data_IF_497952140688
#
_entry.id   IF_497952140688
#
_cell.length_a   1.000
_cell.length_b   1.000
_cell.length_c   1.000
_cell.angle_alpha   90.00
_cell.angle_beta   90.00
_cell.angle_gamma   90.00
#
_symmetry.space_group_name_H-M   'P 1'
#
loop_
_entity.id
_entity.type
_entity.pdbx_description
1 polymer ?
#
# COMPACT_ATOMS: atom_id res chain seq x y z
N UNK A 1 1.83 13.03 17.05
CA UNK A 1 0.84 12.91 15.63
C UNK A 1 -0.34 11.77 16.57
N UNK A 2 -1.40 12.16 15.39
CA UNK A 2 -3.01 11.66 15.33
C UNK A 2 -3.24 10.96 14.53
N UNK A 3 -3.73 9.68 14.18
CA UNK A 3 -4.21 8.84 13.30
C UNK A 3 -5.82 8.51 13.33
N UNK A 4 -6.63 8.69 11.59
CA UNK A 4 -8.11 8.45 11.87
C UNK A 4 -7.93 7.36 12.64
N UNK A 5 -8.89 6.65 13.44
CA UNK A 5 -9.38 5.24 13.75
C UNK A 5 -10.82 4.98 12.93
N UNK A 6 -10.76 4.15 12.22
CA UNK A 6 -11.93 3.76 11.70
C UNK A 6 -13.02 3.55 12.83
N UNK A 7 -12.68 2.63 13.53
CA UNK A 7 -13.76 2.09 14.96
C UNK A 7 -14.15 3.27 15.87
N UNK A 8 -13.55 4.81 15.85
CA UNK A 8 -14.01 5.48 16.73
C UNK A 8 -14.44 6.76 15.53
N UNK A 9 -14.12 6.87 14.44
CA UNK A 9 -14.73 7.68 13.57
C UNK A 9 -14.32 9.03 13.69
N UNK A 10 -13.11 8.81 14.11
CA UNK A 10 -12.09 10.46 14.53
C UNK A 10 -10.49 10.29 14.48
N UNK A 11 -10.01 11.46 14.46
CA UNK A 11 -8.56 11.46 14.69
C UNK A 11 -8.24 11.54 16.04
N UNK A 12 -7.88 10.19 16.63
CA UNK A 12 -6.98 10.26 17.85
C UNK A 12 -5.62 9.99 17.74
N UNK A 13 -5.10 10.69 19.10
CA UNK A 13 -4.00 10.56 19.63
C UNK A 13 -3.72 9.77 19.72
N UNK A 14 -2.21 9.10 18.67
CA UNK A 14 -1.47 7.98 18.66
C UNK A 14 -0.96 7.91 19.83
N UNK A 15 -1.16 6.56 20.62
CA UNK A 15 -0.22 6.07 22.07
C UNK A 15 0.01 4.20 22.00
N UNK A 16 1.16 3.90 21.41
CA UNK A 16 1.22 2.03 21.46
C UNK A 16 0.85 1.72 22.03
N UNK A 17 0.62 0.28 22.47
CA UNK A 17 0.89 -0.24 23.70
C UNK A 17 2.10 -0.69 24.50
N UNK A 18 3.09 -0.96 23.78
CA UNK A 18 4.02 -1.08 24.39
C UNK A 18 4.92 0.57 24.09
N UNK A 19 5.47 1.27 25.31
CA UNK A 19 6.29 2.18 25.07
C UNK A 19 7.66 2.34 23.76
N UNK A 20 7.44 3.01 23.27
CA UNK A 20 8.25 2.97 21.61
C UNK A 20 8.46 2.01 20.75
N UNK A 21 7.53 0.97 21.21
CA UNK A 21 6.81 -0.24 20.11
C UNK A 21 5.71 -0.11 19.39
N UNK A 22 5.79 -0.66 18.14
CA UNK A 22 4.24 -0.65 17.71
C UNK A 22 4.41 -2.10 16.97
N UNK A 23 3.17 -2.99 16.91
CA UNK A 23 3.13 -3.75 16.29
C UNK A 23 1.68 -3.42 15.44
N UNK A 24 2.15 -3.98 14.19
CA UNK A 24 1.25 -3.33 12.95
C UNK A 24 1.03 -4.64 11.91
N UNK A 25 0.08 -4.85 11.67
CA UNK A 25 -0.46 -5.77 10.94
C UNK A 25 -1.57 -5.09 9.37
N UNK A 26 -1.06 -5.86 8.08
CA UNK A 26 -1.71 -5.85 6.64
C UNK A 26 -2.12 -6.63 6.29
N UNK A 27 -3.51 -7.28 6.22
CA UNK A 27 -4.31 -8.16 5.30
C UNK A 27 -3.52 -7.72 4.21
N UNK A 28 -2.74 -8.76 3.55
CA UNK A 28 -2.13 -9.09 2.04
C UNK A 28 -3.33 -9.47 1.07
N UNK A 29 -2.52 -9.64 -0.11
CA UNK A 29 -3.55 -10.14 -0.81
C UNK A 29 -3.78 -12.04 -0.80
N UNK A 30 -5.11 -12.17 -1.39
CA UNK A 30 -5.38 -13.24 -2.03
C UNK A 30 -4.45 -13.77 -3.27
N UNK A 31 -3.30 -14.68 -3.23
CA UNK A 31 -2.37 -14.91 -4.58
C UNK A 31 -2.86 -15.76 -5.91
N UNK A 32 -4.04 -15.89 -5.89
CA UNK A 32 -4.51 -16.41 -7.26
C UNK A 32 -4.40 -15.34 -8.06
N UNK A 33 -3.97 -14.06 -8.55
CA UNK A 33 -3.79 -13.66 -9.75
C UNK A 33 -2.83 -12.52 -9.74
N UNK A 34 -2.21 -11.76 -10.31
CA UNK A 34 -1.09 -10.90 -10.52
C UNK A 34 -1.61 -9.44 -9.89
N UNK A 35 -0.88 -8.47 -8.99
CA UNK A 35 -0.84 -7.56 -8.40
C UNK A 35 -1.76 -6.21 -9.77
N UNK A 36 -2.46 -5.34 -8.63
CA UNK A 36 -3.61 -4.51 -9.57
C UNK A 36 -2.85 -3.28 -8.58
N UNK A 37 -3.43 -1.85 -9.35
CA UNK A 37 -3.42 -0.78 -9.04
C UNK A 37 -3.89 -0.53 -7.72
N UNK A 38 -4.98 -1.31 -6.55
CA UNK A 38 -5.56 -1.18 -5.97
C UNK A 38 -4.74 -1.97 -4.92
N UNK A 39 -3.91 -2.97 -4.94
CA UNK A 39 -3.15 -3.86 -4.24
C UNK A 39 -1.69 -2.89 -3.72
N UNK A 40 -1.51 -2.15 -4.91
CA UNK A 40 0.09 -0.92 -5.00
C UNK A 40 -0.22 0.15 -3.56
N UNK A 41 -1.64 0.52 -3.99
CA UNK A 41 -2.18 1.78 -3.51
C UNK A 41 -1.79 0.81 -2.11
N UNK A 42 -3.07 0.25 -1.45
CA UNK A 42 -2.61 -0.43 -0.20
C UNK A 42 -1.17 -0.21 0.19
N UNK A 43 -0.18 -1.04 -0.35
CA UNK A 43 1.10 -1.24 -0.01
C UNK A 43 2.44 -0.18 0.13
N UNK A 44 1.52 1.33 -0.65
CA UNK A 44 2.65 1.78 -0.55
C UNK A 44 1.75 3.01 0.71
N UNK A 45 0.83 3.09 0.33
CA UNK A 45 0.05 3.86 1.71
C UNK A 45 0.89 3.22 3.36
N UNK A 46 0.73 2.06 3.45
CA UNK A 46 0.93 1.17 4.77
C UNK A 46 2.65 1.12 4.87
N UNK A 47 3.67 0.93 3.75
CA UNK A 47 4.74 1.15 3.93
C UNK A 47 5.30 3.03 4.45
N UNK A 48 4.64 3.85 3.47
CA UNK A 48 4.68 5.46 4.48
C UNK A 48 4.50 4.94 5.43
N UNK A 49 3.20 4.86 6.23
CA UNK A 49 3.14 4.90 7.75
C UNK A 49 3.58 4.31 8.36
N UNK A 50 4.50 2.95 7.44
CA UNK A 50 5.76 2.53 8.43
C UNK A 50 6.69 3.04 8.87
N UNK A 51 7.45 3.41 7.55
CA UNK A 51 8.16 4.22 7.58
C UNK A 51 8.33 5.66 8.28
N UNK A 52 7.27 5.96 8.39
CA UNK A 52 6.89 7.35 9.07
C UNK A 52 7.04 7.04 11.01
N UNK A 53 6.84 5.89 11.16
CA UNK A 53 6.27 5.66 12.40
C UNK A 53 8.25 4.98 12.77
N UNK A 54 8.63 4.41 11.82
CA UNK A 54 10.23 4.46 11.76
C UNK A 54 10.59 5.80 12.14
N UNK A 55 10.67 6.71 11.10
CA UNK A 55 10.98 7.92 11.27
C UNK A 55 10.39 8.97 12.62
N UNK A 56 9.94 8.59 13.40
CA UNK A 56 9.65 9.02 15.10
C UNK A 56 10.61 8.42 15.99
N UNK A 57 10.83 7.08 15.51
CA UNK A 57 11.83 6.98 16.37
C UNK A 57 11.03 5.35 17.18
N UNK A 58 9.78 5.16 16.30
CA UNK A 58 9.34 3.84 16.98
C UNK A 58 9.99 2.53 16.29
N UNK A 59 10.24 1.52 17.00
CA UNK A 59 10.78 -0.20 16.65
C UNK A 59 9.29 -0.91 16.19
N UNK A 60 9.01 -0.54 15.15
CA UNK A 60 7.76 -1.39 14.23
C UNK A 60 8.00 -2.57 14.11
N UNK A 61 6.99 -3.80 14.48
CA UNK A 61 7.33 -5.15 13.97
C UNK A 61 6.02 -5.26 13.12
N UNK A 62 6.33 -5.19 11.74
CA UNK A 62 5.22 -4.97 10.75
C UNK A 62 5.21 -6.66 10.47
N UNK A 63 3.92 -7.05 10.27
CA UNK A 63 3.64 -8.46 9.57
C UNK A 63 2.42 -8.38 8.59
N UNK A 64 2.98 -9.04 7.55
CA UNK A 64 1.57 -8.62 6.47
C UNK A 64 1.38 -10.43 5.89
N UNK A 65 0.26 -11.16 5.23
CA UNK A 65 -0.23 -11.99 5.10
C UNK A 65 -0.40 -12.14 3.33
N UNK A 66 0.20 -13.91 2.92
CA UNK A 66 -0.21 -13.57 1.38
C UNK A 66 -1.66 -15.11 2.23
N UNK A 67 -3.10 -15.19 1.50
CA UNK A 67 -3.78 -15.98 1.37
C UNK A 67 -3.56 -16.46 0.31
N UNK A 68 -3.07 -18.66 0.58
CA UNK A 68 -2.55 -19.09 -0.01
C UNK A 68 -3.57 -20.11 -0.67
N UNK A 69 -4.53 -19.84 0.33
CA UNK A 69 -5.42 -21.05 0.02
C UNK A 69 -6.97 -20.30 0.28
N UNK A 70 -7.91 -20.45 -0.88
CA UNK A 70 -9.07 -19.56 -0.83
C UNK A 70 -10.01 -20.43 -2.06
N UNK A 71 -11.36 -20.49 -2.45
CA UNK A 71 -12.12 -20.20 -3.05
C UNK A 71 -11.23 -19.91 -4.51
N UNK A 72 -11.20 -18.62 -4.66
CA UNK A 72 -10.40 -18.08 -5.68
C UNK A 72 -9.61 -18.77 -6.76
N UNK A 73 -8.68 -19.47 -5.80
CA UNK A 73 -7.40 -20.04 -5.99
C UNK A 73 -7.25 -21.25 -6.33
N UNK A 74 -8.53 -22.02 -5.87
CA UNK A 74 -9.10 -23.18 -6.14
C UNK A 74 -9.34 -23.22 -7.58
N UNK A 75 -10.37 -22.59 -7.84
CA UNK A 75 -10.97 -22.02 -9.10
C UNK A 75 -9.70 -21.76 -10.30
N UNK A 76 -8.91 -20.55 -9.69
CA UNK A 76 -7.92 -20.43 -11.10
C UNK A 76 -6.82 -21.94 -11.15
N UNK A 77 -6.41 -22.30 -10.19
CA UNK A 77 -5.31 -23.28 -9.93
C UNK A 77 -6.05 -24.58 -11.07
N UNK A 78 -7.39 -24.84 -10.89
CA UNK A 78 -8.06 -25.80 -11.71
C UNK A 78 -8.26 -25.50 -13.50
N UNK A 79 -8.56 -24.00 -13.46
CA UNK A 79 -8.40 -23.66 -14.86
C UNK A 79 -7.04 -23.46 -15.35
N UNK A 80 -5.91 -23.28 -14.75
CA UNK A 80 -4.74 -23.62 -14.70
C UNK A 80 -4.19 -25.14 -15.31
N UNK A 81 -4.59 -26.05 -14.96
CA UNK A 81 -4.43 -27.27 -14.91
C UNK A 81 -3.25 -27.62 -13.73
N UNK A 82 -3.08 -26.60 -12.16
CA UNK A 82 -1.89 -26.67 -11.78
C UNK A 82 -2.60 -26.73 -10.29
N UNK A 83 -1.74 -27.25 -8.96
CA UNK A 83 -2.39 -27.18 -7.89
C UNK A 83 -2.15 -25.67 -7.42
N UNK A 84 -2.63 -25.72 -6.14
CA UNK A 84 -3.35 -24.52 -5.98
C UNK A 84 -2.04 -23.50 -5.33
N UNK A 85 -1.45 -25.10 -4.49
CA UNK A 85 0.45 -24.64 -4.05
C UNK A 85 1.25 -23.94 -5.52
N UNK A 86 1.33 -24.55 -6.50
CA UNK A 86 2.13 -24.35 -7.22
C UNK A 86 1.90 -22.97 -8.28
N UNK A 87 0.25 -22.30 -7.63
CA UNK A 87 -0.08 -21.15 -7.92
C UNK A 87 0.49 -20.50 -7.11
N UNK A 88 0.51 -20.69 -5.66
CA UNK A 88 1.04 -19.40 -4.84
C UNK A 88 2.74 -19.77 -5.06
N UNK A 89 3.26 -20.44 -5.03
CA UNK A 89 4.96 -20.60 -5.52
C UNK A 89 5.29 -19.78 -6.92
N UNK A 90 3.82 -19.60 -7.82
CA UNK A 90 4.20 -19.15 -8.99
C UNK A 90 3.77 -17.31 -8.50
N UNK A 91 2.66 -16.96 -7.59
CA UNK A 91 2.00 -15.03 -7.84
C UNK A 91 3.03 -14.78 -6.23
N UNK A 92 3.48 -15.49 -5.42
CA UNK A 92 3.93 -14.44 -4.23
C UNK A 92 5.21 -13.63 -5.21
N UNK A 93 6.19 -14.68 -5.07
CA UNK A 93 7.66 -13.78 -5.95
C UNK A 93 7.08 -12.86 -6.93
N UNK A 94 6.12 -13.08 -7.70
CA UNK A 94 5.48 -11.78 -8.26
C UNK A 94 5.04 -10.72 -7.71
N UNK A 95 4.52 -10.78 -6.62
CA UNK A 95 4.10 -9.59 -5.65
C UNK A 95 5.30 -9.04 -5.00
N UNK A 96 6.19 -9.90 -4.63
CA UNK A 96 7.24 -9.42 -4.30
C UNK A 96 8.52 -8.29 -4.97
N UNK A 97 8.22 -9.10 -6.80
CA UNK A 97 8.78 -8.28 -7.38
C UNK A 97 7.97 -6.75 -7.82
N UNK A 98 7.03 -7.02 -8.07
CA UNK A 98 5.91 -5.75 -8.26
C UNK A 98 5.85 -4.96 -6.63
N UNK A 99 5.90 -4.98 -5.81
CA UNK A 99 6.34 -4.25 -4.55
C UNK A 99 7.78 -3.59 -4.15
N UNK A 100 8.51 -4.68 -4.53
CA UNK A 100 9.80 -4.01 -4.78
C UNK A 100 10.46 -2.77 -5.56
N UNK A 101 9.87 -3.16 -6.78
CA UNK A 101 9.45 -2.35 -7.99
C UNK A 101 8.97 -0.64 -7.52
N UNK A 102 7.56 -0.57 -6.16
CA UNK A 102 7.42 0.51 -5.80
C UNK A 102 8.17 1.14 -4.48
N UNK A 103 9.46 0.26 -4.63
CA UNK A 103 10.20 0.63 -3.07
C UNK A 103 9.53 0.75 -1.95
N UNK A 104 8.95 -0.78 -1.81
CA UNK A 104 7.96 -0.75 -0.58
C UNK A 104 8.98 -1.45 -0.07
N UNK A 105 8.99 -1.83 1.66
CA UNK A 105 10.14 -2.08 2.45
C UNK A 105 9.55 -3.96 2.39
N UNK A 106 10.08 -4.56 2.79
CA UNK A 106 9.82 -6.48 3.33
C UNK A 106 9.30 -5.83 4.47
N UNK A 107 7.89 -6.29 4.66
CA UNK A 107 7.37 -7.06 6.28
C UNK A 107 8.69 -7.74 7.17
N UNK A 108 8.14 -7.47 8.07
CA UNK A 108 9.21 -7.84 9.17
C UNK A 108 9.09 -9.35 9.18
N UNK A 109 7.91 -9.89 9.14
CA UNK A 109 7.31 -11.29 8.89
C UNK A 109 6.29 -11.05 7.79
N UNK A 110 6.28 -12.18 6.84
CA UNK A 110 5.35 -12.36 5.83
C UNK A 110 4.74 -14.02 6.09
N UNK A 111 3.67 -13.81 6.54
CA UNK A 111 2.83 -15.29 7.15
C UNK A 111 1.96 -16.03 5.39
N UNK A 112 1.98 -16.60 5.60
CA UNK A 112 1.24 -17.88 4.75
C UNK A 112 -0.31 -18.87 5.73
N UNK A 113 -1.47 -18.39 4.93
CA UNK A 113 -2.86 -19.01 5.35
C UNK A 113 -1.96 -20.85 5.69
N UNK A 114 -1.18 -21.43 4.55
CA UNK A 114 -1.13 -22.41 4.89
C UNK A 114 -0.63 -23.39 6.25
N UNK A 115 0.45 -22.17 6.37
CA UNK A 115 1.62 -22.42 7.44
C UNK A 115 1.02 -22.06 8.48
N UNK A 116 0.23 -21.60 8.99
CA UNK A 116 -0.80 -21.58 10.09
C UNK A 116 -2.07 -22.32 10.43
N UNK A 117 -2.27 -23.35 9.95
CA UNK A 117 -3.66 -24.36 9.92
C UNK A 117 -3.72 -24.72 11.17
N UNK A 118 -2.73 -24.94 12.34
CA UNK A 118 -2.91 -25.06 13.46
C UNK A 118 -2.66 -23.80 14.67
N UNK A 119 -2.94 -22.61 14.21
CA UNK A 119 -3.13 -21.67 15.22
C UNK A 119 -4.89 -21.29 14.90
N UNK A 120 -5.11 -21.62 13.49
CA UNK A 120 -6.56 -21.21 13.24
C UNK A 120 -7.11 -22.98 13.69
N UNK A 121 -7.00 -23.82 13.92
CA UNK A 121 -8.35 -24.68 14.12
C UNK A 121 -8.03 -24.24 16.01
N UNK A 122 -6.89 -24.18 16.57
CA UNK A 122 -6.73 -23.42 18.51
C UNK A 122 -7.93 -22.56 18.38
N UNK A 123 -7.87 -21.48 17.18
CA UNK A 123 -8.74 -20.29 17.11
C UNK A 123 -10.13 -20.83 17.33
N UNK A 124 -10.81 -21.49 16.72
CA UNK A 124 -12.00 -22.38 16.49
C UNK A 124 -12.23 -23.00 17.43
N UNK A 125 -11.52 -23.89 18.02
CA UNK A 125 -11.55 -24.80 19.07
C UNK A 125 -12.10 -23.64 20.50
N UNK A 126 -11.38 -23.05 20.47
CA UNK A 126 -11.49 -21.65 21.68
C UNK A 126 -12.63 -21.07 21.48
N UNK A 127 -13.45 -20.55 20.33
CA UNK A 127 -14.20 -20.12 19.90
C UNK A 127 -15.82 -21.25 20.33
N UNK A 128 -15.90 -21.99 20.14
CA UNK A 128 -16.28 -23.28 20.34
C UNK A 128 -16.34 -23.62 22.01
N UNK A 129 -15.64 -23.64 22.69
CA UNK A 129 -15.74 -23.66 23.94
C UNK A 129 -15.91 -22.47 24.70
N UNK A 130 -16.12 -21.21 23.82
CA UNK A 130 -16.86 -20.11 24.35
C UNK A 130 -18.32 -19.60 23.65
N UNK A 131 -18.62 -20.60 22.90
CA UNK A 131 -20.01 -20.71 22.49
C UNK A 131 -20.62 -19.84 21.73
N UNK A 132 -19.18 -19.82 20.80
CA UNK A 132 -19.87 -18.69 19.48
C UNK A 132 -20.06 -19.47 17.97
N UNK A 133 -19.58 -20.76 18.14
CA UNK A 133 -19.74 -21.52 16.77
C UNK A 133 -20.93 -22.46 16.69
N UNK A 134 -21.26 -22.92 15.17
CA UNK A 134 -22.29 -24.03 15.41
C UNK A 134 -21.57 -24.77 13.98
N UNK A 135 -22.05 -25.79 13.72
CA UNK A 135 -21.65 -26.95 12.27
C UNK A 135 -23.09 -26.97 12.07
N UNK A 136 -22.68 -26.84 10.68
CA UNK A 136 -23.75 -27.12 9.35
C UNK A 136 -22.90 -27.93 8.51
N UNK A 137 -24.32 -28.85 7.81
CA UNK A 137 -23.71 -29.36 6.37
C UNK A 137 -22.34 -29.56 5.71
N UNK A 138 -22.20 -28.23 5.55
CA UNK A 138 -20.54 -27.86 4.75
C UNK A 138 -19.50 -27.23 5.74
N UNK A 139 -19.17 -26.89 7.24
CA UNK A 139 -18.42 -26.66 8.12
C UNK A 139 -18.63 -25.83 9.33
N UNK A 140 -17.68 -25.41 9.48
CA UNK A 140 -18.29 -25.05 11.30
C UNK A 140 -18.09 -22.81 10.59
N UNK A 141 -19.44 -22.68 11.61
CA UNK A 141 -19.48 -21.16 11.45
C UNK A 141 -19.63 -20.17 12.67
N UNK A 142 -19.52 -19.35 12.38
CA UNK A 142 -19.54 -18.38 13.90
C UNK A 142 -20.61 -17.83 13.74
N UNK A 143 -21.46 -17.86 15.27
CA UNK A 143 -22.84 -17.52 15.43
C UNK A 143 -22.79 -15.79 15.75
N UNK A 144 -22.99 -14.97 14.90
CA UNK A 144 -22.87 -13.27 15.30
C UNK A 144 -23.91 -13.22 15.96
N UNK A 145 -24.74 -14.07 16.30
CA UNK A 145 -25.71 -13.32 17.50
C UNK A 145 -25.37 -13.69 18.75
N UNK A 146 -24.01 -13.95 18.99
CA UNK A 146 -23.50 -14.46 20.37
C UNK A 146 -22.49 -13.51 20.62
N UNK A 147 -22.15 -12.72 19.87
CA UNK A 147 -21.19 -11.34 20.07
C UNK A 147 -22.12 -10.01 20.05
N UNK A 148 -22.53 -9.56 20.72
CA UNK A 148 -22.86 -8.09 20.98
C UNK A 148 -22.59 -7.20 20.27
N UNK A 149 -21.04 -7.22 20.15
CA UNK A 149 -20.36 -5.91 19.19
C UNK A 149 -20.38 -6.00 18.33
N UNK A 150 -20.76 -6.85 16.88
CA UNK A 150 -20.82 -7.52 15.48
C UNK A 150 -21.84 -6.24 15.26
N UNK A 151 -20.43 -5.39 14.38
CA UNK A 151 -20.85 -3.94 13.33
C UNK A 151 -20.77 -2.87 14.05
N UNK A 152 -19.22 -3.11 14.70
CA UNK A 152 -19.22 -1.52 15.68
C UNK A 152 -17.63 -1.03 14.42
N UNK A 153 -17.30 -2.06 13.77
CA UNK A 153 -16.12 -1.55 12.40
C UNK A 153 -16.66 -0.46 11.67
N UNK A 154 -17.75 -1.24 11.01
CA UNK A 154 -18.70 -0.76 10.02
C UNK A 154 -19.30 0.47 10.04
N UNK A 155 -20.11 0.10 11.50
CA UNK A 155 -20.92 0.99 12.40
C UNK A 155 -22.54 0.91 11.28
N UNK A 156 -22.38 -0.72 11.20
CA UNK A 156 -23.85 -0.82 10.84
C UNK A 156 -24.73 -1.91 11.87
N UNK A 157 -25.62 -2.05 11.98
CA UNK A 157 -26.29 -2.88 12.99
C UNK A 157 -26.42 -4.01 11.99
N UNK A 158 -26.64 -4.91 12.94
CA UNK A 158 -27.24 -6.66 12.56
C UNK A 158 -28.51 -6.34 12.03
N UNK A 159 -29.48 -5.69 12.54
CA UNK A 159 -30.85 -5.71 11.77
C UNK A 159 -31.37 -5.00 10.17
N UNK A 160 -30.15 -3.60 10.41
CA UNK A 160 -29.74 -3.07 8.87
C UNK A 160 -29.27 -3.75 7.65
N UNK A 161 -28.19 -4.80 8.42
CA UNK A 161 -27.71 -5.73 7.12
C UNK A 161 -28.45 -6.80 6.91
N UNK A 162 -29.93 -7.20 7.32
CA UNK A 162 -30.92 -8.40 7.33
C UNK A 162 -31.77 -7.31 6.24
N UNK A 163 -31.63 -6.42 6.02
CA UNK A 163 -32.86 -5.56 5.28
C UNK A 163 -32.01 -5.71 3.88
N UNK A 164 -31.14 -5.71 3.20
CA UNK A 164 -30.28 -5.81 1.98
C UNK A 164 -29.78 -6.72 1.43
N UNK A 165 -30.18 -8.04 1.67
CA UNK A 165 -29.31 -9.44 1.29
C UNK A 165 -30.72 -9.94 0.59
N UNK A 166 -30.97 -9.99 -0.50
CA UNK A 166 -32.17 -11.10 -1.01
C UNK A 166 -31.91 -12.13 -2.17
N UNK A 167 -30.47 -12.43 -1.80
CA UNK A 167 -30.25 -13.52 -3.21
C UNK A 167 -29.38 -14.94 -2.86
N UNK A 168 -29.24 -15.40 -2.03
CA UNK A 168 -28.23 -16.56 -1.66
C UNK A 168 -27.99 -16.95 0.19
N UNK A 169 -29.43 -17.17 0.47
CA UNK A 169 -29.74 -17.56 2.02
C UNK A 169 -29.38 -19.49 2.33
N UNK A 170 -28.24 -19.17 2.44
CA UNK A 170 -28.42 -21.24 2.61
C UNK A 170 -28.67 -21.12 3.70
N UNK A 171 -30.22 -21.94 4.07
CA UNK A 171 -31.45 -22.05 4.82
C UNK A 171 -30.66 -22.39 6.24
N UNK A 172 -29.35 -23.48 6.42
CA UNK A 172 -28.66 -24.46 7.28
C UNK A 172 -28.23 -23.30 8.51
N UNK A 173 -28.10 -21.64 7.97
CA UNK A 173 -27.36 -20.63 8.52
C UNK A 173 -28.50 -20.44 9.84
N UNK A 174 -27.96 -20.06 11.35
CA UNK A 174 -28.93 -19.54 11.92
C UNK A 174 -29.57 -18.20 11.47
N UNK A 175 -28.46 -17.09 10.95
CA UNK A 175 -28.30 -16.06 10.77
C UNK A 175 -27.51 -16.05 9.55
N UNK A 176 -28.03 -14.92 8.25
CA UNK A 176 -27.71 -14.95 7.30
C UNK A 176 -26.32 -14.36 7.20
N UNK A 177 -25.81 -13.38 8.12
CA UNK A 177 -24.59 -13.04 8.73
C UNK A 177 -23.35 -13.69 8.80
N UNK A 178 -24.18 -15.53 9.63
CA UNK A 178 -22.92 -16.17 10.02
C UNK A 178 -21.93 -16.33 8.71
N UNK A 179 -20.67 -16.35 9.42
CA UNK A 179 -19.41 -16.39 8.73
C UNK A 179 -18.89 -17.73 8.44
N UNK A 180 -18.22 -18.49 7.79
CA UNK A 180 -17.54 -20.06 7.72
C UNK A 180 -16.23 -19.52 8.28
N UNK A 181 -16.20 -20.67 9.62
CA UNK A 181 -14.46 -20.42 9.85
C UNK A 181 -13.66 -21.52 9.18
N UNK A 182 -14.41 -22.78 9.05
CA UNK A 182 -14.10 -23.99 8.71
C UNK A 182 -14.95 -24.94 7.35
N UNK A 183 -14.43 -24.92 6.18
CA UNK A 183 -15.04 -25.09 5.03
C UNK A 183 -14.40 -26.67 5.01
N UNK A 184 -15.80 -27.94 4.86
CA UNK A 184 -15.69 -29.20 4.71
C UNK A 184 -15.23 -28.99 3.27
N UNK A 185 -13.52 -29.84 2.71
CA UNK A 185 -13.03 -30.05 1.69
C UNK A 185 -14.18 -30.74 0.73
N UNK A 186 -14.68 -30.37 -0.69
CA UNK A 186 -15.15 -31.41 -1.79
C UNK A 186 -13.88 -32.23 -2.01
N UNK A 187 -14.21 -33.24 -2.85
CA UNK A 187 -13.44 -33.92 -3.57
C UNK A 187 -12.27 -33.08 -4.46
N UNK A 188 -11.12 -33.61 -3.90
CA UNK A 188 -10.09 -32.29 -5.24
C UNK A 188 -9.55 -30.85 -4.53
N UNK A 189 -10.22 -30.68 -3.74
CA UNK A 189 -9.42 -29.31 -2.91
C UNK A 189 -8.44 -29.36 -1.99
N UNK A 190 -7.97 -28.64 -1.50
CA UNK A 190 -7.25 -29.12 -0.44
C UNK A 190 -7.43 -28.87 0.59
N UNK A 191 -6.99 -30.01 1.71
CA UNK A 191 -7.61 -30.13 2.75
C UNK A 191 -6.88 -30.43 3.89
N UNK A 192 -6.86 -30.54 5.06
CA UNK A 192 -6.15 -30.43 6.69
C UNK A 192 -7.09 -31.63 7.15
N UNK A 193 -6.80 -31.41 8.53
CA UNK A 193 -7.05 -32.96 9.11
C UNK A 193 -7.80 -31.74 10.38
N UNK A 194 -8.92 -31.96 10.55
CA UNK A 194 -9.50 -30.82 11.86
C UNK A 194 -10.00 -31.75 12.70
N UNK A 195 -10.58 -31.16 14.08
CA UNK A 195 -11.85 -32.03 15.35
C UNK A 195 -12.83 -32.35 14.18
N UNK A 196 -13.34 -30.95 13.26
CA UNK A 196 -14.63 -31.61 12.94
C UNK A 196 -14.69 -31.99 11.50
N UNK A 197 -13.36 -32.55 11.00
CA UNK A 197 -13.53 -33.15 9.73
C UNK A 197 -12.46 -32.80 8.62
N UNK A 198 -12.22 -33.19 7.66
CA UNK A 198 -11.14 -32.95 6.71
C UNK A 198 -12.10 -31.61 6.00
N UNK A 199 -10.82 -30.21 5.67
CA UNK A 199 -11.29 -28.91 5.64
C UNK A 199 -10.51 -28.11 5.50
N UNK A 200 -10.44 -26.57 5.37
CA UNK A 200 -9.59 -25.73 5.06
C UNK A 200 -10.26 -24.40 5.38
N UNK A 201 -9.23 -23.59 6.09
CA UNK A 201 -9.72 -22.07 6.79
C UNK A 201 -10.84 -21.45 5.86
N UNK A 202 -11.96 -20.98 6.38
CA UNK A 202 -12.75 -19.85 6.02
C UNK A 202 -11.84 -18.37 6.10
N UNK A 203 -11.59 -17.54 4.66
CA UNK A 203 -11.37 -16.42 5.03
C UNK A 203 -10.78 -15.60 5.91
N UNK A 204 -11.73 -15.52 6.64
CA UNK A 204 -11.61 -14.56 7.85
C UNK A 204 -10.37 -15.04 8.67
N UNK A 205 -10.50 -16.38 9.14
CA UNK A 205 -10.03 -17.24 10.47
C UNK A 205 -8.11 -16.99 10.39
N UNK A 206 -8.10 -16.49 9.22
CA UNK A 206 -6.58 -16.73 9.06
C UNK A 206 -5.87 -15.53 9.67
N UNK A 207 -6.60 -14.11 8.82
CA UNK A 207 -5.63 -13.10 9.68
C UNK A 207 -5.58 -12.87 11.27
N UNK A 208 -6.87 -13.40 11.31
CA UNK A 208 -7.30 -13.53 13.11
C UNK A 208 -6.24 -14.13 13.87
N UNK A 209 -6.05 -15.51 13.44
CA UNK A 209 -4.99 -16.15 13.80
C UNK A 209 -3.56 -16.33 14.16
N UNK A 210 -3.24 -15.64 12.50
CA UNK A 210 -1.91 -15.39 11.98
C UNK A 210 -0.93 -14.01 12.64
N UNK A 211 -2.21 -12.91 12.81
CA UNK A 211 -1.87 -11.63 14.08
C UNK A 211 -1.60 -12.00 14.93
N UNK A 212 -3.01 -12.40 15.33
CA UNK A 212 -2.59 -12.44 16.95
C UNK A 212 -0.86 -13.90 16.92
N UNK A 213 -0.70 -14.15 16.83
CA UNK A 213 0.41 -15.36 16.85
C UNK A 213 1.81 -14.82 16.90
N UNK A 214 1.68 -13.49 15.88
CA UNK A 214 3.14 -12.31 15.98
C UNK A 214 2.80 -11.28 16.49
N UNK A 215 1.80 -10.62 16.82
CA UNK A 215 1.58 -9.57 17.36
C UNK A 215 1.02 -9.87 19.14
N UNK A 216 -0.15 -10.34 19.43
CA UNK A 216 -0.40 -11.25 20.67
C UNK A 216 -1.95 -10.24 20.39
N UNK A 217 -2.97 -10.65 21.03
CA UNK A 217 -4.78 -10.23 21.27
C UNK A 217 -4.50 -8.74 21.39
N UNK A 218 -4.26 -7.82 21.81
CA UNK A 218 -4.15 -6.55 21.41
C UNK A 218 -3.05 -5.80 20.86
N UNK A 219 -2.77 -5.55 19.63
CA UNK A 219 -1.99 -5.14 19.11
C UNK A 219 -2.08 -3.28 18.50
N UNK A 220 -1.26 -2.92 18.36
CA UNK A 220 -1.31 -1.43 17.81
C UNK A 220 -2.35 -1.12 16.64
N UNK A 221 -1.84 -1.46 15.97
CA UNK A 221 -2.64 -1.13 14.08
C UNK A 221 -2.73 -2.47 13.33
N UNK A 222 -3.82 -1.90 12.68
CA UNK A 222 -4.37 -3.05 11.54
C UNK A 222 -5.05 -2.38 10.64
N UNK A 223 -4.24 -2.68 9.37
CA UNK A 223 -4.48 -1.78 8.23
C UNK A 223 -4.89 -2.98 7.10
N UNK A 224 -5.62 -2.04 5.59
CA UNK A 224 -6.25 -2.63 5.30
C UNK A 224 -7.38 -1.77 3.66
N UNK A 225 -7.16 -2.26 2.75
CA UNK A 225 -8.49 -1.97 1.97
C UNK A 225 -9.72 -1.40 2.66
N UNK A 226 -10.90 -0.19 2.32
CA UNK A 226 -11.49 0.02 2.95
C UNK A 226 -12.86 -0.86 2.40
N UNK A 227 -12.77 -1.92 1.58
CA UNK A 227 -13.44 -3.00 1.39
C UNK A 227 -13.30 -4.08 2.56
N UNK A 228 -12.29 -3.84 3.30
CA UNK A 228 -11.85 -5.27 3.80
C UNK A 228 -12.41 -4.93 5.40
N UNK A 229 -12.94 -3.90 5.43
CA UNK A 229 -13.88 -3.08 6.47
C UNK A 229 -15.09 -4.09 6.98
N UNK A 230 -15.93 -4.45 5.96
CA UNK A 230 -16.50 -5.26 6.10
C UNK A 230 -16.67 -5.90 4.66
N UNK A 231 -17.19 -7.35 4.97
CA UNK A 231 -17.14 -8.20 6.22
C UNK A 231 -15.82 -8.73 6.66
N UNK A 232 -14.86 -8.74 6.01
CA UNK A 232 -13.03 -8.86 6.68
C UNK A 232 -13.05 -8.50 7.93
N UNK A 233 -12.74 -7.72 8.52
CA UNK A 233 -11.73 -7.01 9.62
C UNK A 233 -12.77 -7.19 10.92
N UNK A 234 -14.47 -7.14 10.54
CA UNK A 234 -15.48 -7.04 11.27
C UNK A 234 -15.80 -8.27 11.98
N UNK A 235 -15.28 -9.10 11.20
CA UNK A 235 -15.15 -10.93 11.12
C UNK A 235 -14.10 -11.38 12.14
N UNK A 236 -12.60 -10.75 11.93
CA UNK A 236 -11.91 -10.77 12.59
C UNK A 236 -11.99 -10.61 13.67
N UNK A 237 -12.23 -8.82 14.13
CA UNK A 237 -12.73 -8.15 15.69
C UNK A 237 -13.53 -9.67 16.19
N UNK A 238 -14.88 -10.06 15.70
CA UNK A 238 -15.89 -11.12 16.26
C UNK A 238 -14.95 -12.09 16.52
N UNK A 239 -14.05 -12.95 16.04
CA UNK A 239 -13.02 -13.90 16.18
C UNK A 239 -12.73 -13.36 17.41
N UNK A 240 -11.46 -12.96 17.16
CA UNK A 240 -10.55 -12.02 18.08
C UNK A 240 -10.71 -12.03 19.38
N UNK A 241 -11.68 -11.22 19.71
CA UNK A 241 -12.04 -10.59 20.66
C UNK A 241 -13.34 -11.85 21.25
N UNK A 242 -14.17 -12.36 20.68
CA UNK A 242 -14.91 -13.27 21.38
C UNK A 242 -14.21 -14.34 21.93
N UNK A 243 -12.51 -15.11 21.16
CA UNK A 243 -11.91 -15.64 21.91
C UNK A 243 -11.33 -15.79 22.84
N UNK A 244 -11.03 -14.26 22.92
CA UNK A 244 -9.42 -13.88 23.97
C UNK A 244 -10.67 -12.92 25.34
N UNK A 245 -11.55 -12.36 24.78
CA UNK A 245 -12.04 -11.23 26.10
C UNK A 245 -11.76 -9.82 26.02
N UNK A 246 -10.63 -9.91 24.96
CA UNK A 246 -9.50 -8.60 24.83
C UNK A 246 -10.05 -7.57 23.94
N UNK A 247 -9.69 -6.44 23.76
CA UNK A 247 -9.30 -5.96 22.83
C UNK A 247 -8.44 -6.13 21.55
N UNK A 248 -9.03 -6.51 20.33
CA UNK A 248 -7.97 -7.30 19.75
C UNK A 248 -7.06 -6.37 18.96
N UNK A 249 -7.36 -5.05 18.61
CA UNK A 249 -6.40 -3.50 17.75
C UNK A 249 -7.13 -2.79 18.45
N UNK A 250 -5.80 -1.76 18.61
CA UNK A 250 -6.44 -0.32 19.32
C UNK A 250 -6.49 0.57 18.04
N UNK A 251 -6.03 1.01 16.80
CA UNK A 251 -6.19 1.88 15.93
C UNK A 251 -6.53 0.64 14.21
N UNK A 252 -7.42 0.95 13.85
CA UNK A 252 -7.97 0.50 12.40
C UNK A 252 -7.91 1.48 11.70
N UNK A 253 -6.79 1.20 10.35
CA UNK A 253 -6.56 2.29 9.30
C UNK A 253 -6.98 1.68 8.01
N UNK A 254 -7.81 2.44 7.36
CA UNK A 254 -8.42 1.79 5.89
C UNK A 254 -7.59 2.54 4.94
N UNK A 255 -7.35 2.47 4.01
CA UNK A 255 -7.31 3.11 2.65
C UNK A 255 -7.70 3.23 1.55
N UNK A 256 -8.07 4.07 0.83
CA UNK A 256 -9.55 4.75 -0.33
C UNK A 256 -9.17 3.69 -1.68
N UNK A 257 -10.50 3.55 -2.23
CA UNK A 257 -10.20 2.76 -3.55
C UNK A 257 -9.89 3.51 -4.77
N UNK A 258 -9.14 2.55 -5.62
CA UNK A 258 -9.08 2.96 -6.64
C UNK A 258 -10.19 2.99 -7.71
N UNK A 259 -10.39 4.28 -8.49
CA UNK A 259 -11.37 3.42 -9.56
C UNK A 259 -10.62 4.48 -10.89
N UNK A 260 -11.38 3.68 -11.97
CA UNK A 260 -10.92 4.36 -13.57
C UNK A 260 -12.49 4.71 -13.93
N UNK A 261 -12.32 6.15 -14.62
CA UNK A 261 -12.99 6.66 -15.27
C UNK A 261 -14.49 6.56 -14.37
N UNK A 262 -14.04 7.33 -12.90
CA UNK A 262 -15.18 7.30 -11.68
C UNK A 262 -15.83 5.75 -11.69
N UNK A 263 -15.69 4.77 -12.59
CA UNK A 263 -16.33 3.38 -12.10
C UNK A 263 -15.02 2.99 -10.85
N UNK A 264 -15.63 1.89 -10.36
CA UNK A 264 -14.75 0.64 -9.83
C UNK A 264 -14.00 0.12 -10.42
N UNK A 265 -12.59 0.09 -10.31
CA UNK A 265 -11.73 -0.86 -11.04
C UNK A 265 -12.53 -2.51 -10.55
N UNK A 266 -12.35 -3.10 -11.72
CA UNK A 266 -13.12 -4.61 -11.56
C UNK A 266 -12.44 -5.24 -13.00
N UNK A 267 -12.16 -6.47 -13.10
CA UNK A 267 -12.05 -7.62 -14.07
C UNK A 267 -13.32 -7.34 -14.92
N UNK A 268 -14.43 -7.61 -14.30
CA UNK A 268 -15.52 -8.14 -15.51
C UNK A 268 -16.08 -6.06 -16.05
N UNK A 269 -15.61 -5.88 -15.95
CA UNK A 269 -15.33 -4.31 -16.59
C UNK A 269 -14.71 -3.71 -17.91
N UNK A 270 -13.59 -4.81 -17.82
CA UNK A 270 -12.63 -4.77 -18.32
C UNK A 270 -11.36 -3.20 -17.87
N UNK A 271 -11.39 -2.70 -17.09
CA UNK A 271 -10.77 -1.51 -16.85
C UNK A 271 -9.98 -1.92 -15.69
N UNK A 272 -9.52 -3.05 -15.48
CA UNK A 272 -8.41 -3.73 -14.46
C UNK A 272 -7.14 -3.83 -15.18
N UNK A 273 -5.78 -2.86 -14.51
CA UNK A 273 -4.70 -2.55 -14.91
C UNK A 273 -4.13 -3.48 -13.88
N UNK A 274 -3.43 -4.32 -14.03
CA UNK A 274 -1.65 -4.62 -13.18
C UNK A 274 -0.80 -4.01 -13.12
N UNK A 275 -0.20 -4.23 -12.08
CA UNK A 275 1.03 -3.09 -11.72
C UNK A 275 1.95 -3.47 -12.96
N UNK A 276 1.96 -4.82 -13.27
CA UNK A 276 2.66 -4.88 -14.65
C UNK A 276 3.21 -4.38 -15.54
N UNK A 277 1.71 -4.27 -15.93
CA UNK A 277 0.60 -3.47 -17.30
C UNK A 277 1.32 -1.90 -17.15
N UNK A 278 0.99 -1.32 -15.70
CA UNK A 278 1.73 0.09 -15.91
C UNK A 278 3.06 0.27 -16.00
N UNK A 279 3.77 -0.52 -15.75
CA UNK A 279 5.43 -0.65 -15.28
C UNK A 279 5.99 -0.86 -16.75
N UNK A 280 5.28 -1.42 -17.98
CA UNK A 280 5.85 -1.19 -19.27
C UNK A 280 5.92 -0.10 -19.48
N UNK A 281 4.74 0.87 -19.45
CA UNK A 281 4.95 2.02 -19.68
C UNK A 281 5.36 3.29 -19.05
N UNK A 282 5.31 3.08 -17.85
CA UNK A 282 5.65 4.16 -16.40
C UNK A 282 6.80 3.58 -15.24
N UNK A 283 8.21 4.18 -15.04
CA UNK A 283 8.70 4.14 -14.29
C UNK A 283 7.53 3.85 -12.86
N UNK A 284 7.95 2.41 -11.78
CA UNK A 284 7.10 2.08 -10.95
C UNK A 284 7.40 3.49 -9.57
N UNK A 285 8.27 4.37 -9.98
CA UNK A 285 7.91 5.19 -8.55
C UNK A 285 7.39 6.46 -9.48
N UNK A 286 7.15 6.43 -10.54
CA UNK A 286 5.45 7.30 -10.90
C UNK A 286 4.11 6.89 -10.44
N UNK A 287 4.67 5.13 -10.52
CA UNK A 287 3.22 5.22 -9.61
C UNK A 287 2.90 5.38 -7.88
N UNK A 288 4.03 4.97 -7.88
CA UNK A 288 4.45 5.40 -6.17
C UNK A 288 3.74 6.77 -5.74
N UNK A 289 4.50 7.36 -6.71
CA UNK A 289 4.47 9.25 -6.39
C UNK A 289 2.87 9.75 -6.82
N UNK A 290 2.45 9.32 -7.56
CA UNK A 290 0.81 9.02 -7.73
C UNK A 290 -0.27 8.89 -6.54
N UNK A 291 0.54 7.60 -5.84
CA UNK A 291 -0.21 7.46 -4.79
C UNK A 291 -0.02 8.48 -3.41
N UNK A 292 1.36 9.33 -3.71
CA UNK A 292 1.29 10.16 -2.31
C UNK A 292 0.65 11.45 -2.91
N UNK A 293 0.55 11.90 -3.84
CA UNK A 293 -0.70 12.67 -4.24
C UNK A 293 -1.99 13.10 -3.37
N UNK A 294 -2.55 12.24 -3.35
CA UNK A 294 -3.81 11.89 -2.58
C UNK A 294 -3.70 11.29 -1.16
N UNK A 295 -4.09 12.30 -0.13
CA UNK A 295 -4.35 11.32 0.92
C UNK A 295 -4.65 9.95 1.51
N UNK A 296 -3.95 8.89 1.96
CA UNK A 296 -4.35 7.54 1.29
C UNK A 296 -5.92 7.37 1.90
N UNK A 297 -6.45 7.67 2.53
CA UNK A 297 -8.20 7.14 2.75
C UNK A 297 -8.83 8.08 1.77
N UNK A 298 -8.18 8.75 0.91
CA UNK A 298 -9.22 9.30 -0.32
C UNK A 298 -9.14 8.80 -1.49
N UNK A 299 -10.03 8.64 -2.15
CA UNK A 299 -10.31 7.70 -3.34
C UNK A 299 -9.21 8.44 -4.08
N UNK A 300 -8.46 7.48 -5.58
CA UNK A 300 -7.85 8.11 -6.40
C UNK A 300 -8.70 8.03 -7.91
N UNK A 301 -9.41 8.81 -8.60
CA UNK A 301 -9.78 8.25 -9.58
C UNK A 301 -8.51 7.93 -10.68
N UNK A 302 -8.16 7.06 -11.07
CA UNK A 302 -6.65 7.13 -11.80
C UNK A 302 -7.27 7.17 -13.71
N UNK A 303 -7.07 7.53 -14.18
CA UNK A 303 -6.26 7.96 -15.93
C UNK A 303 -4.61 7.79 -16.75
N UNK A 304 -4.53 7.63 -17.49
CA UNK A 304 -3.08 7.82 -18.06
C UNK A 304 -2.48 9.50 -18.13
N UNK A 305 -3.85 10.28 -18.06
CA UNK A 305 -3.07 11.62 -17.64
C UNK A 305 -2.99 11.69 -16.24
N UNK A 306 -3.42 10.96 -15.43
CA UNK A 306 -3.06 11.50 -14.00
C UNK A 306 -1.09 10.73 -13.82
N UNK A 307 -1.29 9.86 -14.61
CA UNK A 307 0.47 9.00 -14.92
C UNK A 307 1.15 10.27 -15.34
N UNK A 308 0.70 10.37 -16.53
CA UNK A 308 1.56 11.66 -17.01
C UNK A 308 2.19 12.94 -16.37
N UNK A 309 1.10 12.92 -15.32
CA UNK A 309 1.00 14.47 -14.55
C UNK A 309 2.08 14.02 -13.45
N UNK A 310 1.41 13.02 -13.18
CA UNK A 310 2.52 12.20 -11.79
C UNK A 310 4.03 12.44 -12.52
N UNK A 311 4.14 11.79 -13.52
CA UNK A 311 5.83 11.67 -14.08
C UNK A 311 6.25 12.57 -14.54
N UNK A 312 5.48 14.13 -14.80
CA UNK A 312 6.20 15.31 -15.22
C UNK A 312 6.58 15.71 -13.18
N UNK A 313 5.35 15.59 -12.19
CA UNK A 313 6.04 15.87 -11.01
C UNK A 313 7.31 15.15 -10.60
N UNK A 314 7.35 14.25 -10.68
CA UNK A 314 8.44 13.47 -10.06
C UNK A 314 9.62 13.77 -10.87
N UNK A 315 9.87 14.06 -12.35
CA UNK A 315 10.50 14.41 -13.10
C UNK A 315 11.37 15.49 -12.35
N UNK A 316 10.57 16.67 -11.90
CA UNK A 316 11.26 18.15 -11.53
C UNK A 316 11.66 17.26 -10.03
N UNK A 317 11.46 16.51 -8.93
CA UNK A 317 12.17 15.83 -7.89
C UNK A 317 13.64 15.67 -8.39
N UNK A 318 13.85 14.73 -9.27
CA UNK A 318 14.80 14.23 -9.79
C UNK A 318 16.02 15.06 -10.68
N UNK A 319 15.25 16.21 -11.10
CA UNK A 319 15.96 17.79 -12.10
C UNK A 319 16.84 17.94 -10.40
N UNK A 320 15.82 18.58 -9.41
CA UNK A 320 16.59 19.19 -8.18
C UNK A 320 17.68 17.98 -7.90
N UNK A 321 17.52 16.88 -7.54
CA UNK A 321 18.49 15.95 -6.85
C UNK A 321 19.80 16.54 -7.88
N UNK A 322 20.08 16.07 -9.43
CA UNK A 322 20.79 16.28 -10.35
C UNK A 322 21.43 17.79 -10.04
N UNK A 323 21.09 18.83 -10.07
CA UNK A 323 21.34 20.05 -9.82
C UNK A 323 21.80 20.21 -8.48
N UNK A 324 21.37 20.05 -7.33
CA UNK A 324 21.92 19.96 -6.08
C UNK A 324 23.39 19.41 -5.67
N UNK A 325 23.27 17.87 -6.42
CA UNK A 325 24.43 17.14 -6.34
C UNK A 325 25.80 17.53 -7.69
N UNK A 326 25.49 18.27 -8.44
CA UNK A 326 26.28 19.01 -9.60
C UNK A 326 26.91 20.46 -9.11
N UNK A 327 26.04 21.06 -7.93
CA UNK A 327 26.24 22.28 -7.44
C UNK A 327 27.64 22.51 -7.09
N UNK A 328 29.00 23.16 -7.93
CA UNK A 328 30.05 23.40 -6.95
C UNK A 328 30.73 24.68 -6.63
N UNK A 329 30.08 25.83 -6.70
CA UNK A 329 30.04 27.10 -6.23
C UNK A 329 29.79 26.96 -4.64
N UNK A 330 30.45 27.89 -3.79
CA UNK A 330 30.47 28.04 -2.68
C UNK A 330 29.67 29.17 -1.78
N UNK A 331 28.48 29.55 -2.07
CA UNK A 331 28.32 30.61 -1.44
C UNK A 331 28.26 30.96 -0.27
N UNK A 332 27.48 32.26 0.33
CA UNK A 332 27.55 32.42 1.50
C UNK A 332 25.53 32.56 2.07
N UNK A 333 25.45 31.47 2.81
CA UNK A 333 23.62 31.10 2.71
C UNK A 333 23.31 31.48 4.34
N UNK A 334 22.10 31.40 4.54
CA UNK A 334 21.38 30.79 5.86
C UNK A 334 20.01 30.07 6.18
N UNK A 335 20.66 28.49 5.02
CA UNK A 335 20.05 27.99 4.07
C UNK A 335 19.37 26.86 6.00
N UNK A 336 20.01 26.77 6.87
CA UNK A 336 19.44 26.42 7.87
C UNK A 336 18.09 26.73 8.96
N UNK A 337 18.06 27.55 8.72
CA UNK A 337 16.43 27.87 9.36
C UNK A 337 15.18 27.59 8.16
N UNK A 338 15.73 27.70 6.81
CA UNK A 338 14.95 27.10 5.94
C UNK A 338 14.69 25.84 6.48
N UNK A 339 15.88 24.86 6.20
CA UNK A 339 15.94 23.32 6.32
C UNK A 339 14.91 23.24 7.83
N UNK A 340 14.89 23.65 8.73
CA UNK A 340 14.68 23.26 9.82
C UNK A 340 12.85 23.72 9.86
N UNK A 341 12.21 24.80 8.77
CA UNK A 341 10.98 25.13 8.67
C UNK A 341 10.34 24.39 7.83
N UNK A 342 11.22 23.59 6.73
CA UNK A 342 10.65 22.46 5.86
C UNK A 342 10.37 21.17 6.51
N UNK A 343 11.38 20.93 7.46
CA UNK A 343 11.31 19.84 8.22
C UNK A 343 10.14 19.45 8.98
N UNK A 344 9.72 20.41 9.49
CA UNK A 344 8.52 20.86 10.99
C UNK A 344 7.19 20.85 9.70
N UNK A 345 7.35 21.66 8.71
CA UNK A 345 6.21 21.39 7.80
C UNK A 345 5.91 20.14 7.56
N UNK A 346 6.87 19.15 6.99
CA UNK A 346 6.88 17.89 6.64
C UNK A 346 6.14 16.81 7.85
N UNK A 347 6.77 17.51 9.40
CA UNK A 347 6.46 16.12 10.58
C UNK A 347 4.94 16.70 10.50
N UNK A 348 4.97 18.43 10.54
CA UNK A 348 3.07 18.47 10.44
C UNK A 348 2.01 17.70 10.16
N UNK A 349 2.28 17.94 8.68
CA UNK A 349 1.08 16.89 7.51
C UNK A 349 1.80 15.58 8.12
N UNK A 350 2.79 14.88 8.05
CA UNK A 350 2.70 13.76 8.61
C UNK A 350 2.11 13.08 9.89
N UNK A 351 2.01 13.83 11.21
CA UNK A 351 1.42 13.54 12.42
C UNK A 351 0.37 13.92 12.36
N UNK A 352 -0.60 14.56 11.09
CA UNK A 352 -1.98 14.66 11.22
C UNK A 352 -2.18 13.38 10.25
N UNK A 353 -2.37 12.46 10.33
CA UNK A 353 -3.06 11.21 10.01
C UNK A 353 -2.20 10.95 8.94
N UNK A 354 -0.91 11.42 8.59
CA UNK A 354 -0.13 11.23 7.12
C UNK A 354 -0.89 11.48 6.40
N UNK A 355 -0.40 13.09 6.37
CA UNK A 355 -1.09 13.84 5.35
C UNK A 355 -0.08 14.22 4.28
N UNK A 356 0.37 13.00 2.99
CA UNK A 356 1.07 13.00 2.05
C UNK A 356 1.11 14.01 1.33
N UNK A 357 0.06 14.59 0.93
CA UNK A 357 0.35 16.05 0.03
C UNK A 357 -0.04 17.09 1.11
N UNK A 358 0.40 17.38 2.24
CA UNK A 358 1.16 18.61 2.81
C UNK A 358 2.39 17.96 2.61
N UNK A 359 2.95 17.07 3.63
CA UNK A 359 4.26 16.89 3.25
C UNK A 359 4.66 16.70 1.61
N UNK A 360 4.42 16.61 0.95
CA UNK A 360 4.84 16.84 -0.70
C UNK A 360 4.81 18.29 -0.64
N UNK A 361 3.77 18.97 -0.53
CA UNK A 361 3.91 20.94 -0.32
C UNK A 361 5.42 20.91 0.16
N UNK A 362 5.56 20.81 1.47
CA UNK A 362 6.86 21.39 2.23
C UNK A 362 8.03 20.72 1.21
N UNK A 363 8.18 19.26 0.52
CA UNK A 363 8.99 18.93 -0.90
C UNK A 363 9.45 19.83 -1.56
N UNK A 364 8.00 20.58 -2.17
CA UNK A 364 8.34 21.17 -3.34
C UNK A 364 8.65 22.42 -3.00
N UNK A 365 8.16 22.91 -2.10
CA UNK A 365 8.62 24.11 -1.36
C UNK A 365 10.45 24.18 -1.31
N UNK A 366 10.81 23.20 -0.63
CA UNK A 366 12.59 22.80 -0.13
C UNK A 366 12.87 22.95 -1.88
N UNK A 367 12.71 22.58 -3.38
CA UNK A 367 13.11 21.73 -4.33
C UNK A 367 13.30 23.46 -5.24
N UNK A 368 11.94 24.14 -4.60
CA UNK A 368 11.63 25.94 -5.48
C UNK A 368 12.90 26.82 -4.61
N UNK A 369 13.38 26.52 -3.50
CA UNK A 369 13.64 27.70 -2.65
C UNK A 369 15.60 27.03 -2.91
N UNK A 370 16.01 26.01 -2.67
CA UNK A 370 17.25 25.54 -2.66
C UNK A 370 17.64 25.68 -4.31
N UNK A 371 16.79 25.33 -5.43
CA UNK A 371 17.16 25.61 -6.43
C UNK A 371 17.33 27.00 -6.82
N UNK A 372 16.61 28.26 -6.14
CA UNK A 372 16.57 29.80 -6.26
C UNK A 372 18.03 29.76 -5.79
N UNK A 373 18.37 29.56 -5.14
CA UNK A 373 20.13 29.40 -3.97
C UNK A 373 20.88 28.94 -5.02
N UNK A 374 20.65 27.56 -6.08
CA UNK A 374 21.68 27.43 -6.92
C UNK A 374 21.28 28.46 -7.75
N UNK A 375 21.07 28.82 -8.77
CA UNK A 375 20.82 30.22 -9.71
C UNK A 375 21.40 30.90 -9.08
N UNK A 376 20.93 31.71 -8.03
CA UNK A 376 21.95 32.48 -7.36
C UNK A 376 23.63 32.76 -7.02
N UNK A 377 23.97 31.53 -7.46
CA UNK A 377 25.45 30.59 -6.69
C UNK A 377 25.49 31.15 -5.34
N UNK A 378 24.22 31.15 -4.31
CA UNK A 378 24.32 31.87 -2.98
C UNK A 378 24.56 30.64 -1.89
N UNK A 379 24.01 29.85 -2.47
CA UNK A 379 24.20 28.11 -1.72
C UNK A 379 25.69 27.87 -1.29
N UNK A 380 26.17 27.89 0.16
CA UNK A 380 27.50 26.97 0.36
C UNK A 380 27.42 25.74 0.16
N UNK A 381 28.49 25.27 0.70
CA UNK A 381 28.99 23.81 0.50
C UNK A 381 28.34 22.98 1.81
N UNK A 382 28.56 23.70 2.97
CA UNK A 382 28.04 22.83 3.67
C UNK A 382 26.02 23.01 4.07
N UNK A 383 25.53 24.14 3.51
CA UNK A 383 23.89 24.30 2.95
C UNK A 383 23.59 23.11 2.28
N UNK A 384 24.79 23.04 1.09
CA UNK A 384 24.31 21.60 -0.07
C UNK A 384 24.45 20.26 1.09
N UNK A 385 24.90 20.31 1.89
CA UNK A 385 25.64 19.22 2.84
C UNK A 385 24.37 18.91 3.43
N UNK A 386 23.67 20.02 4.29
CA UNK A 386 22.62 19.96 5.38
C UNK A 386 21.21 20.01 4.45
N UNK A 387 21.40 20.13 3.25
CA UNK A 387 20.19 19.84 2.49
C UNK A 387 20.22 18.41 1.71
N UNK A 388 21.04 17.59 1.27
CA UNK A 388 21.07 16.41 1.30
C UNK A 388 21.15 15.32 2.24
N UNK A 389 21.31 15.51 3.57
CA UNK A 389 20.90 15.02 4.80
C UNK A 389 19.58 15.23 5.10
N UNK A 390 18.98 16.46 4.84
CA UNK A 390 17.44 16.27 5.30
C UNK A 390 16.53 15.64 4.14
N UNK A 391 16.93 15.83 2.93
CA UNK A 391 16.35 15.13 1.63
C UNK A 391 16.56 13.42 1.90
N UNK A 392 17.52 12.99 2.31
CA UNK A 392 17.76 11.53 2.67
C UNK A 392 17.29 11.40 3.59
N UNK A 393 16.90 11.99 4.82
CA UNK A 393 15.53 11.83 5.58
C UNK A 393 14.39 11.76 5.39
N UNK A 394 13.93 12.77 4.60
CA UNK A 394 12.13 13.21 3.97
C UNK A 394 11.99 11.51 3.11
N UNK A 395 12.97 11.49 2.02
CA UNK A 395 13.25 10.25 1.44
C UNK A 395 12.91 8.71 1.84
N UNK A 396 13.57 8.49 3.07
CA UNK A 396 12.86 7.30 3.77
C UNK A 396 11.78 6.84 4.11
N UNK A 397 10.87 8.34 4.40
CA UNK A 397 9.48 8.00 4.23
C UNK A 397 8.73 7.95 3.06
N UNK A 398 8.93 9.09 2.15
CA UNK A 398 8.18 9.25 0.83
C UNK A 398 8.74 8.36 -0.37
N UNK A 399 10.12 7.66 -0.35
CA UNK A 399 11.10 6.89 -1.18
C UNK A 399 10.69 7.82 -2.91
N UNK A 400 10.79 9.12 -2.98
CA UNK A 400 10.52 9.90 -4.23
C UNK A 400 11.82 10.41 -4.90
N UNK A 401 12.61 10.76 -3.84
CA UNK A 401 13.62 11.68 -4.36
C UNK A 401 14.61 10.80 -5.12
N UNK A 402 15.22 9.41 -4.39
CA UNK A 402 16.28 8.58 -5.30
C UNK A 402 15.66 7.41 -5.88
N UNK A 403 16.05 7.66 -7.26
CA UNK A 403 15.61 6.69 -8.51
C UNK A 403 15.63 5.49 -7.52
N UNK A 404 14.57 4.17 -7.74
CA UNK A 404 14.25 3.21 -6.87
C UNK A 404 14.83 1.98 -8.20
N UNK A 405 14.37 2.26 -9.80
CA UNK A 405 15.35 1.52 -10.81
C UNK A 405 16.81 2.62 -11.19
N UNK A 406 17.75 2.06 -11.09
CA UNK A 406 18.98 2.60 -11.53
C UNK A 406 18.81 2.44 -13.16
N UNK A 407 17.76 2.55 -14.02
CA UNK A 407 18.19 2.80 -15.15
C UNK A 407 18.90 4.19 -15.31
N UNK A 408 20.15 3.42 -15.27
CA UNK A 408 21.05 4.51 -15.87
C UNK A 408 20.44 4.81 -17.18
N UNK A 409 20.36 5.98 -17.17
CA UNK A 409 19.90 6.53 -18.72
C UNK A 409 21.43 6.94 -18.84
N UNK A 410 21.95 6.70 -19.88
CA UNK A 410 23.56 6.87 -20.00
C UNK A 410 23.45 8.66 -19.63
N UNK A 411 24.90 8.31 -19.05
CA UNK A 411 24.85 9.89 -18.50
C UNK A 411 24.67 11.35 -20.37
N UNK A 412 25.24 10.63 -20.91
CA UNK A 412 25.24 11.15 -22.39
C UNK A 412 23.28 11.47 -22.90
N UNK A 413 22.36 10.62 -22.99
CA UNK A 413 20.93 10.69 -22.53
C UNK A 413 20.49 11.84 -21.73
N UNK A 414 20.82 12.11 -20.61
CA UNK A 414 20.69 13.11 -19.58
C UNK A 414 21.19 14.25 -20.29
N UNK A 415 22.23 14.30 -20.53
CA UNK A 415 23.03 15.50 -21.29
C UNK A 415 22.43 16.04 -22.50
N UNK A 416 21.93 15.20 -23.55
CA UNK A 416 20.77 15.40 -24.38
C UNK A 416 19.74 15.89 -24.40
N UNK A 417 19.02 15.56 -23.17
CA UNK A 417 17.40 15.98 -22.30
C UNK A 417 17.87 17.26 -21.79
N UNK A 418 18.75 17.62 -21.18
CA UNK A 418 19.15 19.28 -20.87
C UNK A 418 19.18 20.17 -21.80
N UNK A 419 20.19 19.68 -22.93
CA UNK A 419 20.88 20.12 -24.01
C UNK A 419 19.73 20.61 -24.89
N UNK A 420 18.68 19.99 -24.96
CA UNK A 420 17.22 19.62 -25.59
C UNK A 420 16.10 21.29 -25.20
N UNK A 421 16.36 20.83 -23.64
CA UNK A 421 15.06 22.04 -22.98
C UNK A 421 16.26 23.57 -22.91
N UNK A 422 17.22 23.47 -22.87
CA UNK A 422 17.91 24.66 -23.12
C UNK A 422 18.08 25.13 -24.43
N UNK A 423 18.05 24.22 -25.72
CA UNK A 423 17.72 24.61 -26.78
C UNK A 423 16.34 25.34 -27.41
N UNK A 424 15.57 24.35 -26.08
CA UNK A 424 14.01 24.80 -26.66
C UNK A 424 13.96 26.71 -25.74
N UNK A 425 14.30 26.62 -24.67
CA UNK A 425 14.14 28.23 -24.06
C UNK A 425 14.94 29.26 -24.97
N UNK A 426 15.81 29.26 -25.57
CA UNK A 426 16.95 29.36 -26.20
C UNK A 426 15.83 29.96 -27.87
N UNK A 427 14.75 28.98 -27.98
CA UNK A 427 14.04 29.27 -29.32
C UNK A 427 14.78 28.61 -30.48
N UNK A 428 15.72 27.67 -30.54
CA UNK A 428 16.88 27.23 -31.19
C UNK A 428 16.40 25.73 -31.69
N UNK A 429 15.14 26.00 -32.48
CA UNK A 429 14.12 24.88 -32.99
C UNK A 429 15.10 23.78 -33.18
N UNK A 430 16.44 23.77 -34.15
CA UNK A 430 17.29 22.99 -35.22
C UNK A 430 17.80 22.32 -34.38
N UNK A 431 18.13 22.80 -33.01
CA UNK A 431 18.94 21.85 -32.26
C UNK A 431 18.05 21.30 -31.55
N UNK A 432 17.68 21.71 -30.83
CA UNK A 432 15.88 20.69 -29.98
C UNK A 432 15.50 19.84 -30.81
N UNK A 433 15.18 19.37 -32.21
CA UNK A 433 14.75 18.72 -33.45
C UNK A 433 15.86 17.40 -33.21
N UNK A 434 17.11 18.14 -33.35
CA UNK A 434 18.64 17.02 -33.98
C UNK A 434 18.87 16.44 -32.66
N UNK A 435 18.50 16.89 -31.47
CA UNK A 435 18.37 16.14 -30.49
C UNK A 435 17.51 15.21 -30.15
N UNK A 436 15.99 15.49 -30.34
CA UNK A 436 15.19 14.12 -30.60
C UNK A 436 15.43 13.20 -31.12
N UNK A 437 15.68 13.30 -32.54
CA UNK A 437 16.02 12.55 -33.30
C UNK A 437 17.36 11.80 -32.63
N UNK A 438 18.35 12.23 -32.47
CA UNK A 438 19.51 11.54 -31.39
C UNK A 438 19.40 10.41 -30.56
N UNK A 439 18.04 11.02 -29.19
CA UNK A 439 17.19 10.31 -28.08
C UNK A 439 16.56 9.53 -28.98
N UNK A 440 15.69 9.27 -29.91
CA UNK A 440 15.12 8.60 -30.72
C UNK A 440 15.84 7.51 -31.48
N UNK A 441 17.32 7.76 -32.09
CA UNK A 441 18.01 6.77 -32.30
C UNK A 441 18.76 5.73 -30.89
N UNK A 442 18.97 6.38 -30.12
CA UNK A 442 19.22 5.86 -28.64
C UNK A 442 18.04 4.60 -27.98
N UNK A 443 16.93 4.99 -28.69
CA UNK A 443 15.81 3.80 -28.18
C UNK A 443 14.87 4.74 -27.38
N UNK A 444 15.14 6.60 -27.44
CA UNK A 444 14.31 7.03 -26.27
C UNK A 444 13.45 8.38 -26.94
N UNK A 445 12.23 8.16 -27.07
CA UNK A 445 11.16 8.60 -27.27
C UNK A 445 10.92 9.91 -26.45
N UNK A 446 10.69 11.29 -27.20
CA UNK A 446 10.47 12.37 -26.38
C UNK A 446 8.70 12.22 -26.64
N UNK A 447 7.94 13.20 -25.38
CA UNK A 447 6.86 13.25 -25.68
C UNK A 447 6.62 14.61 -25.44
N UNK A 448 6.25 16.19 -25.96
CA UNK A 448 6.12 17.34 -25.95
C UNK A 448 4.98 17.56 -25.43
N UNK A 449 4.88 17.84 -23.53
CA UNK A 449 3.49 18.26 -23.26
C UNK A 449 3.98 19.70 -23.32
N UNK A 450 2.09 20.40 -23.20
CA UNK A 450 1.96 21.26 -22.48
C UNK A 450 2.71 21.90 -20.88
N UNK A 451 2.96 20.89 -20.52
CA UNK A 451 3.65 20.95 -18.87
C UNK A 451 5.19 20.51 -18.70
N UNK A 452 5.68 20.19 -20.28
CA UNK A 452 6.86 19.94 -20.28
C UNK A 452 7.36 18.77 -21.29
N UNK A 453 8.44 17.95 -21.41
CA UNK A 453 8.60 16.88 -22.12
C UNK A 453 8.97 15.83 -21.39
N UNK A 454 8.39 14.84 -21.50
CA UNK A 454 8.72 13.71 -20.84
C UNK A 454 9.21 12.89 -21.98
N UNK A 455 9.83 11.60 -21.05
CA UNK A 455 10.68 10.73 -22.23
C UNK A 455 10.12 9.48 -21.70
N UNK A 456 10.63 8.02 -23.03
CA UNK A 456 10.12 6.89 -22.56
C UNK A 456 11.23 5.91 -23.49
N UNK A 457 11.69 4.83 -22.66
CA UNK A 457 12.63 4.35 -23.44
C UNK A 457 11.58 2.98 -24.73
N UNK A 458 11.98 2.80 -25.75
CA UNK A 458 11.17 2.37 -26.70
C UNK A 458 12.26 1.05 -27.19
#
# INVERSE_FOLDING_TARGET
MKLYNTLSGKKEVFHPRDENKVGMYLCGPTVYDYGHLGHGRSAVAFDVIRRYLIYKGFQVTFVSNYTDVDDKMIVRAEMMKISVKDLAEKIIPAYEEDYGALGIMKSDIYTKATDHIEEMIELIRGLEENGHTYQISDGVYFDVTTFPDYGKLSKQKLDELRAGVRKDLNPEKRNHQDFVLWKFAKEGEPEWDSPWGKGRPGWHIECSAMSRKHLGDDFDIHGGGVDLMFPHHECEIAQSEAYSGKRFVKYWLHNGFIRVDNEKMSKSLGNFFTLRDIYKKFDPQVVRYLFLQTHYRSPIDFSDELLEQSANGLMRVHDFMRRLERYEDDGNDGVDDLLKEIEKRFREGMDDDFETPVALAACFDLIRWINGMIDDKSLSQAGKAATLKLVERLDSVLGIFIPTTQVSLDEEVEALIEEREKAREEKNWVRADEIRDLLLEKGIQLEDSASGTIWKKI
#
